data_IF_878469469982
#
_entry.id   IF_878469469982
#
_cell.length_a   1.000
_cell.length_b   1.000
_cell.length_c   1.000
_cell.angle_alpha   90.00
_cell.angle_beta   90.00
_cell.angle_gamma   90.00
#
_symmetry.space_group_name_H-M   'P 1'
#
loop_
_entity.id
_entity.type
_entity.pdbx_description
1 polymer ?
#
# COMPACT_ATOMS: atom_id res chain seq x y z
N UNK A 1 2.08 24.86 11.63
CA UNK A 1 2.77 26.08 12.17
C UNK A 1 4.39 25.63 13.09
N UNK A 2 4.35 24.88 13.98
CA UNK A 2 5.59 25.16 14.98
C UNK A 2 6.81 24.28 14.60
N UNK A 3 6.79 23.19 13.61
CA UNK A 3 7.85 22.43 12.84
C UNK A 3 8.77 23.32 11.53
N UNK A 4 7.92 23.90 10.78
CA UNK A 4 8.67 24.94 10.01
C UNK A 4 9.38 26.37 10.66
N UNK A 5 8.56 26.62 11.82
CA UNK A 5 9.26 27.71 12.19
C UNK A 5 10.14 27.34 13.38
N UNK A 6 10.52 26.42 13.99
CA UNK A 6 11.87 25.59 14.65
C UNK A 6 13.23 25.47 13.95
N UNK A 7 12.75 25.41 12.35
CA UNK A 7 14.05 25.16 11.49
C UNK A 7 14.22 26.34 11.15
N UNK A 8 13.68 27.59 11.21
CA UNK A 8 14.16 28.49 10.99
C UNK A 8 14.59 29.49 11.63
N UNK A 9 14.16 28.83 13.26
CA UNK A 9 14.38 29.74 14.38
C UNK A 9 15.70 29.34 15.25
N UNK A 10 16.10 28.02 15.17
CA UNK A 10 17.29 27.08 16.06
C UNK A 10 18.36 26.68 14.92
N UNK A 11 18.65 27.32 15.33
CA UNK A 11 20.58 27.61 14.25
C UNK A 11 21.27 26.01 14.31
N UNK A 12 21.37 25.59 15.92
CA UNK A 12 22.05 24.34 16.32
C UNK A 12 21.37 24.13 17.19
N UNK A 13 21.21 22.68 17.55
CA UNK A 13 20.30 21.78 18.95
C UNK A 13 21.45 22.61 19.74
N UNK A 14 21.64 21.86 20.94
CA UNK A 14 22.35 21.70 22.25
C UNK A 14 23.01 20.30 22.35
N UNK A 15 22.57 19.47 21.31
CA UNK A 15 23.28 18.13 21.00
C UNK A 15 24.20 18.75 20.14
N UNK A 16 24.47 19.27 19.56
CA UNK A 16 25.45 20.18 17.97
C UNK A 16 26.44 20.79 18.54
N UNK A 17 25.73 21.65 19.62
CA UNK A 17 27.08 22.52 19.97
C UNK A 17 27.53 21.46 21.19
N UNK A 18 27.31 20.71 21.99
CA UNK A 18 27.80 19.92 23.09
C UNK A 18 27.97 18.74 22.56
N UNK A 19 28.91 17.84 22.48
CA UNK A 19 28.98 16.17 22.02
C UNK A 19 28.59 15.89 23.73
N UNK A 20 29.07 16.37 24.91
CA UNK A 20 29.07 16.03 25.88
C UNK A 20 27.61 15.90 26.71
N UNK A 21 26.58 16.20 25.76
CA UNK A 21 25.29 15.96 26.07
C UNK A 21 24.90 15.42 25.34
N UNK A 22 25.37 14.42 24.57
CA UNK A 22 24.60 13.07 23.49
C UNK A 22 24.51 12.08 24.63
N UNK A 23 23.19 11.85 24.76
CA UNK A 23 22.90 10.79 25.89
C UNK A 23 22.69 9.48 24.60
N UNK A 24 22.22 8.26 25.68
CA UNK A 24 21.33 7.54 25.04
C UNK A 24 20.30 7.57 24.18
N UNK A 25 19.42 8.12 24.46
CA UNK A 25 18.08 8.86 23.84
C UNK A 25 18.83 9.34 22.29
N UNK A 26 19.64 9.59 21.86
CA UNK A 26 19.94 10.20 20.90
C UNK A 26 20.89 9.52 20.13
N UNK A 27 20.99 8.23 19.95
CA UNK A 27 22.31 7.03 19.58
C UNK A 27 21.69 6.00 19.82
N UNK A 28 20.63 5.78 20.48
CA UNK A 28 19.87 4.60 20.22
C UNK A 28 18.57 4.27 19.16
N UNK A 29 19.50 3.67 17.89
CA UNK A 29 18.57 3.28 17.08
C UNK A 29 17.81 1.54 17.28
N UNK A 30 17.05 1.59 17.79
CA UNK A 30 15.79 0.28 17.91
C UNK A 30 16.08 -0.74 16.98
N UNK A 31 16.77 -0.22 15.58
CA UNK A 31 16.81 -1.66 14.08
C UNK A 31 18.52 -1.50 14.32
N UNK A 32 18.95 -1.33 15.02
CA UNK A 32 20.72 -1.55 15.16
C UNK A 32 20.42 -3.02 15.60
N UNK A 33 21.48 -3.93 14.85
CA UNK A 33 21.94 -5.10 15.47
C UNK A 33 22.88 -5.34 16.29
N UNK A 34 22.74 -5.39 17.27
CA UNK A 34 23.94 -5.29 18.44
C UNK A 34 24.63 -6.72 18.61
N UNK A 35 25.85 -6.50 19.43
CA UNK A 35 26.62 -7.44 19.74
C UNK A 35 25.62 -8.61 20.67
N UNK A 36 24.83 -8.18 21.13
CA UNK A 36 23.78 -9.33 21.89
C UNK A 36 23.04 -9.81 21.34
N UNK A 37 22.77 -9.46 20.41
CA UNK A 37 21.42 -9.58 19.46
C UNK A 37 22.10 -11.18 18.90
N UNK A 38 23.52 -11.04 18.28
CA UNK A 38 23.96 -11.76 17.61
C UNK A 38 24.08 -13.33 18.49
N UNK A 39 24.89 -12.88 19.80
CA UNK A 39 24.84 -13.81 21.34
C UNK A 39 23.81 -14.46 21.26
N UNK A 40 22.73 -13.95 21.25
CA UNK A 40 21.72 -14.29 21.71
C UNK A 40 21.08 -15.16 20.36
N UNK A 41 20.86 -14.72 19.24
CA UNK A 41 20.96 -15.58 18.18
C UNK A 41 22.17 -16.94 18.15
N UNK A 42 23.20 -16.74 18.04
CA UNK A 42 24.06 -17.97 18.20
C UNK A 42 23.58 -19.05 19.22
N UNK A 43 22.89 -18.98 20.69
CA UNK A 43 22.45 -19.21 21.32
C UNK A 43 21.20 -19.88 20.98
N UNK A 44 20.27 -19.50 20.49
CA UNK A 44 19.19 -20.02 19.76
C UNK A 44 19.25 -21.26 19.16
N UNK A 45 20.05 -20.70 17.59
CA UNK A 45 20.40 -21.49 16.86
C UNK A 45 21.20 -22.96 17.35
N UNK A 46 21.79 -22.95 18.65
CA UNK A 46 22.42 -24.10 19.26
C UNK A 46 21.42 -24.86 19.57
N UNK A 47 20.33 -24.58 19.98
CA UNK A 47 18.69 -25.11 20.86
C UNK A 47 17.92 -25.96 19.90
N UNK A 48 18.34 -25.64 18.81
CA UNK A 48 17.30 -26.38 17.50
C UNK A 48 18.01 -27.06 16.86
N UNK A 49 16.73 -28.29 16.78
CA UNK A 49 17.04 -29.50 16.23
C UNK A 49 17.48 -29.31 14.52
N UNK A 50 17.73 -30.59 13.90
CA UNK A 50 18.81 -30.58 12.52
C UNK A 50 17.03 -30.01 11.75
N UNK A 51 15.79 -30.60 12.13
CA UNK A 51 14.71 -30.21 11.22
C UNK A 51 14.80 -28.97 11.45
N UNK A 52 14.53 -28.19 12.46
CA UNK A 52 14.10 -27.01 12.64
C UNK A 52 15.54 -26.36 11.70
N UNK A 53 16.30 -26.79 11.76
CA UNK A 53 17.41 -25.80 10.80
C UNK A 53 17.10 -25.73 9.61
N UNK A 54 16.52 -26.87 9.21
CA UNK A 54 16.31 -27.20 7.55
C UNK A 54 15.05 -26.01 7.04
N UNK A 55 14.29 -26.06 8.09
CA UNK A 55 12.89 -25.27 8.30
C UNK A 55 13.48 -23.78 7.89
N UNK A 56 14.23 -23.21 8.87
CA UNK A 56 14.69 -22.25 8.95
C UNK A 56 15.53 -21.73 7.70
N UNK A 57 16.06 -22.53 6.81
CA UNK A 57 16.90 -22.48 6.00
C UNK A 57 15.80 -22.28 4.62
N UNK A 58 14.56 -22.99 4.85
CA UNK A 58 13.91 -22.51 3.65
C UNK A 58 13.54 -21.02 3.52
N UNK A 59 13.48 -20.30 2.13
CA UNK A 59 13.21 -19.08 1.49
C UNK A 59 11.40 -19.08 1.37
N UNK A 60 10.81 -19.78 2.23
CA UNK A 60 9.51 -19.79 1.73
C UNK A 60 9.06 -18.61 2.77
N UNK A 61 7.44 -18.48 2.11
CA UNK A 61 6.96 -17.25 2.09
C UNK A 61 5.37 -17.29 3.10
N UNK A 62 4.90 -17.32 4.22
CA UNK A 62 3.96 -17.65 4.92
C UNK A 62 3.01 -16.10 5.02
N UNK A 63 1.79 -17.00 4.12
CA UNK A 63 0.49 -15.77 4.05
C UNK A 63 -0.24 -16.32 4.95
N UNK A 64 -0.80 -15.48 6.19
CA UNK A 64 -1.91 -15.53 7.06
C UNK A 64 -3.23 -15.03 6.05
N UNK A 65 -4.14 -15.84 5.69
CA UNK A 65 -4.97 -15.36 5.58
C UNK A 65 -6.09 -15.04 6.43
N UNK A 66 -7.09 -14.15 6.49
CA UNK A 66 -8.26 -14.28 8.00
C UNK A 66 -9.67 -14.14 6.84
N UNK A 67 -10.33 -14.79 6.94
CA UNK A 67 -11.63 -14.85 5.98
C UNK A 67 -13.02 -14.67 7.09
N UNK A 68 -13.37 -13.41 7.09
CA UNK A 68 -14.62 -13.15 8.01
C UNK A 68 -16.40 -13.63 7.07
N UNK A 69 -17.11 -14.16 7.79
CA UNK A 69 -18.30 -14.73 7.38
C UNK A 69 -19.14 -13.29 7.58
N UNK A 70 -19.86 -12.39 6.74
CA UNK A 70 -20.75 -11.92 7.06
C UNK A 70 -22.09 -12.04 5.80
N UNK A 71 -22.81 -12.18 6.84
CA UNK A 71 -23.58 -12.84 6.28
C UNK A 71 -25.12 -13.67 6.71
N UNK A 72 -23.87 -14.78 7.28
CA UNK A 72 -24.33 -15.97 8.41
C UNK A 72 -24.46 -17.09 7.38
N UNK A 73 -23.93 -17.73 6.23
CA UNK A 73 -24.17 -18.37 5.05
C UNK A 73 -22.74 -18.81 4.94
N UNK A 74 -22.47 -20.38 5.08
CA UNK A 74 -21.44 -20.95 4.95
C UNK A 74 -21.72 -21.05 3.40
N UNK A 75 -19.84 -20.95 3.29
CA UNK A 75 -19.54 -21.14 1.86
C UNK A 75 -18.19 -21.49 1.57
N UNK A 76 -18.02 -22.48 0.65
CA UNK A 76 -16.45 -22.70 -0.01
C UNK A 76 -16.05 -21.20 -0.18
N UNK A 77 -14.69 -21.56 0.65
CA UNK A 77 -13.88 -20.04 -0.45
C UNK A 77 -12.60 -20.93 -1.31
N UNK A 78 -12.69 -20.01 -2.46
CA UNK A 78 -11.92 -20.26 -3.56
C UNK A 78 -11.19 -19.18 -3.52
N UNK A 79 -9.55 -19.80 -3.44
CA UNK A 79 -8.68 -18.24 -3.65
C UNK A 79 -7.54 -19.16 -4.42
N UNK A 80 -7.15 -17.52 -5.71
CA UNK A 80 -6.47 -17.50 -6.73
C UNK A 80 -5.41 -16.73 -6.31
N UNK A 81 -4.34 -17.00 -6.16
CA UNK A 81 -2.94 -16.54 -5.98
C UNK A 81 -2.38 -16.30 -6.99
N UNK A 82 -2.04 -15.23 -7.68
CA UNK A 82 -1.07 -14.85 -8.79
C UNK A 82 0.27 -14.40 -7.97
N UNK A 83 1.16 -14.95 -8.27
CA UNK A 83 2.41 -15.08 -7.97
C UNK A 83 3.08 -14.23 -8.69
N UNK A 84 4.07 -13.62 -8.29
CA UNK A 84 5.86 -12.34 -9.14
C UNK A 84 5.89 -12.85 -10.37
N UNK A 85 5.99 -13.95 -10.38
CA UNK A 85 6.37 -15.03 -11.98
C UNK A 85 5.19 -14.68 -12.81
N UNK A 86 3.87 -14.15 -12.51
CA UNK A 86 2.40 -14.62 -13.13
C UNK A 86 1.64 -15.82 -13.35
N UNK A 87 2.45 -16.67 -12.45
CA UNK A 87 1.47 -17.96 -12.60
C UNK A 87 0.36 -17.65 -11.52
N UNK A 88 -0.26 -18.64 -12.00
CA UNK A 88 -1.66 -18.62 -11.32
C UNK A 88 -2.06 -20.37 -10.22
N UNK A 89 -2.28 -20.29 -8.85
CA UNK A 89 -2.63 -21.33 -8.41
C UNK A 89 -3.89 -21.12 -8.06
N UNK A 90 -5.06 -21.97 -8.13
CA UNK A 90 -5.97 -21.82 -7.20
C UNK A 90 -6.38 -23.18 -6.35
N UNK A 91 -6.54 -22.58 -4.78
CA UNK A 91 -6.70 -23.55 -4.11
C UNK A 91 -8.36 -23.44 -3.66
N UNK A 92 -9.21 -24.58 -3.21
CA UNK A 92 -10.45 -24.97 -3.14
C UNK A 92 -10.67 -25.02 -1.52
N UNK A 93 -11.01 -24.45 -0.58
CA UNK A 93 -11.24 -24.73 0.98
C UNK A 93 -12.75 -25.39 0.59
N UNK A 94 -13.28 -26.14 1.61
CA UNK A 94 -14.54 -26.58 1.68
C UNK A 94 -15.07 -25.61 2.59
N UNK A 95 -16.50 -26.17 3.05
CA UNK A 95 -17.07 -24.95 3.82
C UNK A 95 -17.20 -25.81 5.46
N UNK A 96 -16.47 -27.30 5.25
CA UNK A 96 -16.18 -27.21 7.00
C UNK A 96 -15.10 -26.94 7.74
N UNK A 97 -14.58 -26.03 6.97
CA UNK A 97 -14.11 -24.58 8.02
C UNK A 97 -14.70 -23.94 8.68
N UNK A 98 -16.03 -23.82 8.52
CA UNK A 98 -16.93 -23.32 9.68
C UNK A 98 -17.35 -23.86 10.43
N UNK A 99 -17.07 -25.27 11.05
CA UNK A 99 -17.45 -25.71 11.74
C UNK A 99 -17.41 -25.32 13.19
N UNK A 100 -16.09 -25.19 13.60
CA UNK A 100 -14.94 -24.86 14.66
C UNK A 100 -15.87 -23.37 14.73
N UNK A 101 -16.00 -22.69 13.95
CA UNK A 101 -15.96 -21.45 14.33
C UNK A 101 -16.66 -20.70 12.83
N UNK A 102 -18.11 -20.10 13.04
CA UNK A 102 -18.50 -19.74 11.70
C UNK A 102 -18.76 -18.14 11.60
N UNK A 103 -18.18 -17.57 12.00
CA UNK A 103 -17.84 -15.78 12.29
C UNK A 103 -16.69 -15.78 11.69
N UNK A 104 -15.18 -16.45 12.01
CA UNK A 104 -14.24 -15.92 11.53
C UNK A 104 -13.30 -17.50 11.16
N UNK A 105 -12.46 -17.32 10.24
CA UNK A 105 -11.79 -18.60 10.10
C UNK A 105 -10.07 -18.00 9.25
N UNK A 106 -8.74 -18.21 9.95
CA UNK A 106 -8.21 -18.25 9.43
C UNK A 106 -6.83 -18.99 9.21
N UNK A 107 -6.10 -19.49 8.06
CA UNK A 107 -5.48 -20.15 7.45
C UNK A 107 -4.17 -19.25 7.26
N UNK A 108 -3.03 -20.09 7.05
CA UNK A 108 -1.42 -19.94 6.96
C UNK A 108 -1.63 -20.69 5.33
N UNK A 109 -0.83 -20.17 4.25
CA UNK A 109 -0.03 -20.78 3.41
C UNK A 109 1.11 -20.67 3.46
N UNK A 110 2.29 -21.43 2.87
CA UNK A 110 3.24 -21.32 2.75
C UNK A 110 3.72 -21.81 1.17
N UNK A 111 4.36 -20.73 0.84
CA UNK A 111 4.82 -20.36 -0.87
C UNK A 111 6.46 -20.61 -1.04
N UNK A 112 6.63 -21.28 -1.91
CA UNK A 112 7.92 -21.06 -2.11
C UNK A 112 8.05 -19.79 -3.47
N UNK A 113 7.16 -19.06 -3.63
CA UNK A 113 7.12 -17.55 -4.48
C UNK A 113 6.90 -16.60 -3.69
N UNK A 114 6.58 -15.42 -4.19
CA UNK A 114 6.30 -14.36 -3.41
C UNK A 114 5.01 -14.12 -4.36
N UNK A 115 3.74 -13.93 -3.62
CA UNK A 115 2.27 -13.55 -4.09
C UNK A 115 2.07 -12.16 -4.12
N UNK A 116 1.97 -11.71 -5.45
CA UNK A 116 1.72 -10.34 -5.78
C UNK A 116 -0.18 -10.23 -5.92
N UNK A 117 -0.83 -11.68 -5.72
CA UNK A 117 -2.20 -10.62 -5.57
C UNK A 117 -3.07 -11.84 -4.99
N UNK A 118 -4.08 -11.72 -4.02
CA UNK A 118 -4.65 -12.71 -3.79
C UNK A 118 -6.48 -12.69 -4.18
N UNK A 119 -7.12 -13.39 -4.89
CA UNK A 119 -8.51 -13.23 -5.57
C UNK A 119 -9.36 -13.88 -4.22
N UNK A 120 -10.24 -14.08 -4.20
CA UNK A 120 -11.48 -14.44 -3.43
C UNK A 120 -12.49 -14.62 -4.43
N UNK A 121 -12.84 -15.60 -4.62
CA UNK A 121 -13.75 -16.24 -6.11
C UNK A 121 -13.61 -15.84 -7.56
N UNK A 122 -12.60 -16.06 -8.01
CA UNK A 122 -12.61 -15.69 -9.10
C UNK A 122 -13.43 -15.95 -10.33
N UNK A 123 -13.95 -16.91 -9.99
CA UNK A 123 -14.82 -17.81 -11.37
C UNK A 123 -16.84 -16.97 -10.74
N UNK A 124 -17.34 -16.55 -9.03
CA UNK A 124 -18.18 -15.99 -9.30
C UNK A 124 -19.18 -17.42 -8.87
N UNK A 125 -18.46 -18.24 -8.28
CA UNK A 125 -19.59 -19.35 -8.11
C UNK A 125 -20.05 -19.11 -6.76
N UNK A 126 -19.67 -18.44 -6.12
CA UNK A 126 -20.17 -17.91 -4.61
C UNK A 126 -21.14 -16.82 -4.50
N UNK A 127 -22.28 -17.08 -3.76
CA UNK A 127 -23.70 -16.21 -4.02
C UNK A 127 -22.67 -14.79 -3.21
N UNK A 128 -21.79 -14.49 -3.28
CA UNK A 128 -21.81 -12.81 -3.00
C UNK A 128 -22.17 -11.64 -3.78
N UNK A 129 -22.86 -10.74 -2.70
CA UNK A 129 -22.80 -9.19 -3.66
C UNK A 129 -22.09 -8.48 -3.39
N UNK A 130 -20.41 -8.47 -3.05
CA UNK A 130 -19.67 -7.05 -2.74
C UNK A 130 -18.37 -7.51 -3.26
N UNK A 131 -17.84 -7.55 -4.51
CA UNK A 131 -16.77 -8.13 -5.40
C UNK A 131 -15.40 -6.92 -4.67
N UNK A 132 -15.44 -6.04 -3.78
CA UNK A 132 -14.66 -4.97 -3.62
C UNK A 132 -13.81 -5.28 -2.57
N UNK A 133 -14.19 -6.09 -1.72
CA UNK A 133 -13.46 -6.84 -0.93
C UNK A 133 -12.97 -7.66 -0.90
N UNK A 134 -13.02 -8.79 -2.19
CA UNK A 134 -12.58 -9.90 -2.55
C UNK A 134 -11.08 -9.83 -3.16
N UNK A 135 -10.09 -8.49 -2.96
CA UNK A 135 -8.79 -9.26 -3.41
C UNK A 135 -7.79 -7.85 -2.60
N UNK A 136 -6.74 -8.81 -2.36
CA UNK A 136 -5.58 -8.30 -1.56
C UNK A 136 -4.56 -8.47 -2.84
N UNK A 137 -3.62 -7.02 -2.69
CA UNK A 137 -3.98 -5.66 -2.14
C UNK A 137 -5.12 -5.26 -2.14
N UNK A 138 -5.91 -4.26 -1.74
CA UNK A 138 -7.37 -3.80 -1.86
C UNK A 138 -7.31 -2.90 -3.10
N UNK A 139 -7.64 -2.65 -3.87
CA UNK A 139 -7.95 -2.52 -5.58
C UNK A 139 -9.22 -1.32 -5.10
N UNK A 140 -8.82 -0.10 -5.43
CA UNK A 140 -9.61 1.33 -5.75
C UNK A 140 -10.75 0.67 -6.82
N UNK A 141 -11.73 0.34 -7.09
CA UNK A 141 -12.63 0.16 -8.58
C UNK A 141 -13.21 1.14 -8.16
N UNK A 142 -13.64 2.04 -9.30
CA UNK A 142 -14.70 3.22 -9.74
C UNK A 142 -15.96 2.79 -9.34
N UNK A 143 -16.51 3.35 -8.52
CA UNK A 143 -18.47 3.34 -7.94
C UNK A 143 -18.95 3.60 -9.37
N UNK A 144 -19.73 2.55 -9.24
CA UNK A 144 -21.14 2.79 -10.34
C UNK A 144 -21.84 4.01 -10.80
N UNK A 145 -21.49 4.74 -9.47
CA UNK A 145 -21.93 6.64 -9.26
C UNK A 145 -20.92 7.02 -10.04
N UNK A 146 -19.61 6.94 -10.00
CA UNK A 146 -18.37 7.60 -10.20
C UNK A 146 -18.43 7.27 -11.69
N UNK A 147 -18.37 6.06 -12.31
CA UNK A 147 -18.21 6.15 -13.78
C UNK A 147 -19.07 6.99 -14.28
N UNK A 148 -20.69 7.05 -14.08
CA UNK A 148 -21.70 7.74 -14.41
C UNK A 148 -21.40 9.12 -14.17
N UNK A 149 -20.81 9.57 -13.14
CA UNK A 149 -20.77 11.16 -13.43
C UNK A 149 -19.70 11.28 -14.45
N UNK A 150 -18.52 10.33 -14.36
CA UNK A 150 -17.55 10.84 -15.56
C UNK A 150 -17.96 10.30 -17.37
N UNK A 151 -19.34 10.04 -17.28
CA UNK A 151 -20.11 9.87 -18.89
C UNK A 151 -21.04 10.96 -19.08
N UNK A 152 -21.57 11.80 -17.76
CA UNK A 152 -21.73 13.34 -17.67
C UNK A 152 -21.05 14.05 -17.78
N UNK A 153 -20.04 13.91 -17.82
CA UNK A 153 -19.25 15.00 -18.36
C UNK A 153 -19.08 15.18 -19.73
N UNK A 154 -20.22 16.35 -19.89
CA UNK A 154 -20.51 16.35 -21.42
C UNK A 154 -19.62 17.29 -22.14
N UNK A 155 -19.47 16.62 -23.41
CA UNK A 155 -17.97 17.09 -23.86
C UNK A 155 -18.81 18.55 -24.08
N UNK A 156 -18.01 20.01 -23.83
CA UNK A 156 -17.83 21.40 -23.39
C UNK A 156 -18.74 21.75 -24.97
N UNK A 157 -19.80 22.38 -24.72
CA UNK A 157 -20.71 23.20 -25.87
C UNK A 157 -19.69 23.80 -26.62
N UNK A 158 -20.28 23.87 -28.00
CA UNK A 158 -18.65 24.73 -29.06
C UNK A 158 -18.40 26.48 -28.86
N UNK A 159 -19.73 26.90 -28.31
CA UNK A 159 -19.58 28.35 -27.80
C UNK A 159 -18.96 28.36 -26.26
N UNK A 160 -18.83 27.62 -25.43
CA UNK A 160 -18.04 27.67 -24.11
C UNK A 160 -16.52 27.25 -24.63
N UNK A 161 -16.48 26.95 -25.21
CA UNK A 161 -15.26 26.25 -26.13
C UNK A 161 -14.92 27.46 -26.43
N UNK A 162 -15.35 28.11 -27.67
CA UNK A 162 -15.15 29.78 -27.98
C UNK A 162 -14.60 30.59 -26.87
N UNK A 163 -15.57 30.66 -26.29
CA UNK A 163 -15.05 32.00 -25.20
C UNK A 163 -13.93 31.33 -24.22
N UNK A 164 -13.69 30.62 -23.78
CA UNK A 164 -11.90 29.73 -23.28
C UNK A 164 -10.83 29.89 -23.97
N UNK A 165 -11.17 29.91 -25.75
CA UNK A 165 -10.49 30.02 -26.39
C UNK A 165 -10.18 31.73 -26.48
N UNK A 166 -11.51 32.25 -26.56
CA UNK A 166 -11.12 33.95 -26.71
C UNK A 166 -10.44 34.39 -25.34
N UNK A 167 -10.53 33.90 -24.18
CA UNK A 167 -10.22 34.09 -23.29
C UNK A 167 -8.35 33.84 -23.03
N UNK A 168 -8.22 32.78 -23.44
CA UNK A 168 -6.68 31.68 -23.45
C UNK A 168 -6.00 32.77 -24.49
N UNK A 169 -6.84 33.70 -25.30
CA UNK A 169 -5.48 34.10 -26.30
C UNK A 169 -5.41 35.90 -25.74
N UNK A 170 -6.59 36.21 -25.44
CA UNK A 170 -6.49 37.38 -24.29
C UNK A 170 -5.53 37.10 -23.28
N UNK A 171 -5.34 36.22 -22.31
CA UNK A 171 -4.59 35.95 -21.28
C UNK A 171 -3.05 35.80 -22.33
N UNK A 172 -2.82 35.35 -23.57
CA UNK A 172 -1.58 35.29 -23.78
C UNK A 172 -1.07 36.59 -24.76
N UNK A 173 -1.72 37.49 -25.02
CA UNK A 173 -1.60 38.69 -25.94
C UNK A 173 -1.31 40.04 -24.57
N UNK A 174 -2.02 39.31 -23.24
CA UNK A 174 -1.57 40.29 -21.71
C UNK A 174 -0.19 39.97 -21.40
N UNK A 175 0.18 38.54 -21.65
CA UNK A 175 1.40 37.78 -21.22
C UNK A 175 2.85 38.87 -22.41
N UNK A 176 2.52 38.60 -23.33
CA UNK A 176 3.20 39.44 -24.25
C UNK A 176 3.51 40.76 -24.19
N UNK A 177 2.33 41.50 -23.43
CA UNK A 177 2.76 43.07 -23.31
C UNK A 177 3.57 42.82 -22.29
N UNK A 178 2.87 42.31 -20.96
CA UNK A 178 3.96 42.38 -20.10
C UNK A 178 5.78 42.00 -20.03
N UNK A 179 5.81 41.20 -21.04
CA UNK A 179 7.20 40.36 -21.47
C UNK A 179 7.89 41.39 -22.20
N UNK A 180 7.29 42.41 -23.04
CA UNK A 180 7.40 43.41 -23.72
C UNK A 180 7.52 44.73 -23.39
N UNK A 181 6.87 44.94 -22.26
CA UNK A 181 7.12 46.29 -21.29
C UNK A 181 9.00 45.88 -20.45
N UNK A 182 8.88 44.59 -19.95
CA UNK A 182 10.14 44.24 -19.28
C UNK A 182 11.24 44.23 -20.55
N UNK A 183 11.14 44.37 -21.89
CA UNK A 183 12.31 44.15 -22.22
C UNK A 183 12.28 45.70 -23.10
N UNK A 184 12.02 46.78 -22.73
CA UNK A 184 12.09 48.09 -23.59
C UNK A 184 12.63 48.92 -22.50
N UNK A 185 12.64 48.57 -21.19
CA UNK A 185 13.56 49.26 -20.45
C UNK A 185 14.84 49.21 -20.34
N UNK A 186 15.67 48.16 -20.68
CA UNK A 186 17.39 47.98 -20.75
C UNK A 186 17.74 48.76 -22.31
N UNK A 187 17.72 49.10 -22.94
CA UNK A 187 18.30 50.27 -23.72
C UNK A 187 18.60 51.47 -24.12
#
# INVERSE_FOLDING_TARGET
IGYTRNQEAIKETVVERDQETVDFYNKYDPFQISVLDKEEHDRYLKTLSKEDLAFLDNDDHYYELTFENVGGMVMPLILEFEYADGTKEVQRIPAEVWRIRDDRFSKVFVTEQEVKSITLDPFLETADVDLSNNVWPPQSKPSRFQLFKQRRSTPENPMQRQERVDEREKEKDEEKKEGKDTKTETR
#
